data_IF_503454474452
#
_entry.id   IF_503454474452
#
_cell.length_a   1.000
_cell.length_b   1.000
_cell.length_c   1.000
_cell.angle_alpha   90.00
_cell.angle_beta   90.00
_cell.angle_gamma   90.00
#
_symmetry.space_group_name_H-M   'P 1'
#
loop_
_entity.id
_entity.type
_entity.pdbx_description
1 polymer ?
#
# COMPACT_ATOMS: atom_id res chain seq x y z
N UNK A 1 53.75 -36.74 44.69
CA UNK A 1 52.79 -35.76 43.47
C UNK A 1 51.58 -36.15 42.95
N UNK A 2 50.68 -35.30 43.34
CA UNK A 2 49.34 -35.71 42.45
C UNK A 2 48.68 -34.10 42.89
N UNK A 3 48.73 -33.89 41.43
CA UNK A 3 48.18 -32.79 40.88
C UNK A 3 46.74 -32.40 40.42
N UNK A 4 45.65 -32.20 41.36
CA UNK A 4 44.25 -32.47 41.35
C UNK A 4 44.11 -30.80 40.75
N UNK A 5 43.94 -31.11 38.90
CA UNK A 5 43.56 -29.85 38.58
C UNK A 5 41.99 -29.82 38.16
N UNK A 6 41.28 -28.64 39.29
CA UNK A 6 39.93 -28.61 39.24
C UNK A 6 39.43 -27.88 37.67
N UNK A 7 38.98 -28.35 36.48
CA UNK A 7 38.51 -27.50 35.74
C UNK A 7 37.62 -26.75 35.96
N UNK A 8 37.36 -25.66 36.56
CA UNK A 8 36.05 -25.00 36.71
C UNK A 8 35.39 -24.68 35.49
N UNK A 9 34.45 -25.56 35.08
CA UNK A 9 33.50 -25.57 33.63
C UNK A 9 32.80 -24.08 34.21
N UNK A 10 32.72 -23.08 33.35
CA UNK A 10 32.20 -21.56 33.35
C UNK A 10 30.90 -22.49 32.74
N UNK A 11 30.05 -22.52 33.06
CA UNK A 11 28.74 -22.61 32.30
C UNK A 11 27.81 -21.45 32.27
N UNK A 12 28.53 -20.56 31.49
CA UNK A 12 27.74 -19.53 30.81
C UNK A 12 26.20 -20.15 30.40
N UNK A 13 25.56 -19.29 32.10
CA UNK A 13 23.72 -19.59 32.14
C UNK A 13 23.65 -18.72 30.64
N UNK A 14 23.01 -19.18 29.53
CA UNK A 14 22.56 -18.48 28.73
C UNK A 14 21.01 -18.26 29.60
N UNK A 15 20.73 -16.98 30.20
CA UNK A 15 19.26 -16.76 30.90
C UNK A 15 18.51 -16.77 29.60
N UNK A 16 17.55 -17.93 29.16
CA UNK A 16 16.57 -17.56 28.11
C UNK A 16 15.70 -16.11 28.44
N UNK A 17 16.18 -14.90 27.69
CA UNK A 17 15.72 -13.67 27.67
C UNK A 17 14.17 -13.77 27.56
N UNK A 18 13.38 -13.45 28.82
CA UNK A 18 11.89 -13.10 28.83
C UNK A 18 11.70 -12.15 27.53
N UNK A 19 10.52 -12.78 26.86
CA UNK A 19 10.12 -11.28 25.92
C UNK A 19 8.79 -11.24 25.88
N UNK A 20 8.16 -10.52 26.36
CA UNK A 20 6.98 -10.61 26.51
C UNK A 20 6.51 -9.51 24.85
N UNK A 21 4.95 -10.07 24.16
CA UNK A 21 4.66 -9.09 23.55
C UNK A 21 3.56 -9.50 22.76
N UNK A 22 2.78 -8.88 22.02
CA UNK A 22 1.59 -9.05 21.68
C UNK A 22 1.75 -9.16 19.91
N UNK A 23 1.30 -10.73 19.65
CA UNK A 23 1.30 -10.99 17.89
C UNK A 23 2.76 -11.09 17.43
N UNK A 24 3.33 -10.90 16.86
CA UNK A 24 4.99 -10.39 15.98
C UNK A 24 5.31 -9.50 17.08
N UNK A 25 5.18 -8.47 17.92
CA UNK A 25 5.47 -7.74 18.61
C UNK A 25 6.01 -8.19 19.95
N UNK A 26 7.22 -8.41 20.30
CA UNK A 26 7.98 -8.56 21.62
C UNK A 26 8.57 -7.64 22.09
N UNK A 27 8.97 -7.28 23.30
CA UNK A 27 9.14 -6.50 24.41
C UNK A 27 10.59 -7.63 25.05
N UNK A 28 11.68 -7.61 24.32
CA UNK A 28 12.43 -8.64 25.83
C UNK A 28 13.48 -7.50 26.62
N UNK A 29 14.13 -8.35 27.61
CA UNK A 29 14.65 -7.85 28.83
C UNK A 29 15.85 -7.42 28.09
N UNK A 30 16.41 -6.32 27.86
CA UNK A 30 17.53 -5.35 27.37
C UNK A 30 16.72 -4.25 26.17
N UNK A 31 15.92 -4.47 25.95
CA UNK A 31 15.06 -3.71 24.80
C UNK A 31 14.61 -2.19 25.14
N UNK A 32 14.89 -1.74 24.34
CA UNK A 32 14.74 0.12 23.82
C UNK A 32 13.33 0.09 23.69
N UNK A 33 12.53 0.69 24.93
CA UNK A 33 11.07 0.90 24.17
C UNK A 33 10.55 1.82 25.05
N UNK A 34 9.73 3.22 24.31
CA UNK A 34 8.97 4.54 24.62
C UNK A 34 8.10 4.31 25.59
N UNK A 35 7.67 5.23 26.51
CA UNK A 35 6.70 4.99 27.18
C UNK A 35 6.28 7.20 27.31
N UNK A 36 4.93 6.93 26.73
CA UNK A 36 4.65 8.22 26.52
C UNK A 36 5.53 9.29 25.90
N UNK A 37 5.25 10.67 26.21
CA UNK A 37 6.01 12.06 25.83
C UNK A 37 7.10 12.53 27.04
N UNK A 38 7.17 11.84 27.75
CA UNK A 38 8.28 12.45 28.35
C UNK A 38 9.46 12.60 27.94
N UNK A 39 10.18 11.00 27.51
CA UNK A 39 11.45 10.72 27.41
C UNK A 39 11.71 10.10 25.78
N UNK A 40 12.05 11.08 25.40
CA UNK A 40 12.56 10.64 23.68
C UNK A 40 13.56 9.83 23.90
N UNK A 41 14.64 9.75 24.66
CA UNK A 41 15.38 8.41 24.79
C UNK A 41 14.86 7.41 25.46
N UNK A 42 14.00 7.15 25.82
CA UNK A 42 13.07 5.61 26.57
C UNK A 42 13.22 5.30 27.52
N UNK A 43 13.39 3.50 27.48
CA UNK A 43 13.50 3.42 28.69
C UNK A 43 14.12 1.84 28.42
N UNK A 44 15.67 1.27 28.86
CA UNK A 44 15.88 0.14 29.03
C UNK A 44 15.28 -0.72 30.16
N UNK A 45 14.61 -1.83 29.12
CA UNK A 45 13.94 -2.58 29.95
C UNK A 45 14.74 -4.22 30.90
N UNK A 46 14.50 -3.59 31.93
CA UNK A 46 15.59 -4.55 33.20
C UNK A 46 14.92 -6.02 33.43
N UNK A 47 13.97 -5.72 33.30
CA UNK A 47 12.92 -7.18 34.68
C UNK A 47 11.23 -7.12 33.94
N UNK A 48 11.02 -8.76 33.51
CA UNK A 48 9.32 -8.33 33.31
C UNK A 48 8.51 -9.09 34.23
N UNK A 49 7.37 -8.79 34.34
CA UNK A 49 6.48 -9.45 35.48
C UNK A 49 5.27 -9.68 34.92
N UNK A 50 5.25 -11.08 33.97
CA UNK A 50 4.00 -11.34 33.13
C UNK A 50 2.82 -11.19 33.64
N UNK A 51 3.08 -11.85 35.09
CA UNK A 51 1.83 -12.24 36.06
C UNK A 51 0.94 -10.88 36.23
N UNK A 52 1.16 -9.56 36.40
CA UNK A 52 0.97 -8.30 36.50
C UNK A 52 1.01 -7.32 35.26
N UNK A 53 1.38 -7.66 34.29
CA UNK A 53 1.14 -7.31 33.10
C UNK A 53 2.43 -5.87 33.20
N UNK A 54 3.60 -5.74 33.84
CA UNK A 54 4.34 -5.23 34.19
C UNK A 54 5.79 -5.42 33.29
N UNK A 55 6.87 -4.39 33.73
CA UNK A 55 8.45 -4.86 33.55
C UNK A 55 9.04 -3.32 34.17
N UNK A 56 10.36 -3.73 35.04
CA UNK A 56 10.85 -2.74 35.64
C UNK A 56 11.55 -2.28 34.63
N UNK A 57 11.82 -0.77 34.37
CA UNK A 57 12.36 0.12 33.42
C UNK A 57 13.46 0.71 33.81
N UNK A 58 14.74 0.36 33.45
CA UNK A 58 15.65 1.96 33.78
C UNK A 58 15.10 3.15 32.26
N UNK A 59 14.90 4.60 32.80
CA UNK A 59 15.14 5.40 32.18
C UNK A 59 16.51 6.20 31.75
N UNK A 60 16.60 6.37 30.15
CA UNK A 60 17.77 5.89 29.50
C UNK A 60 18.03 8.01 30.13
N UNK A 61 17.25 8.94 30.51
CA UNK A 61 18.07 10.31 30.95
C UNK A 61 18.20 10.73 32.35
N UNK A 62 17.00 10.43 33.21
CA UNK A 62 17.53 10.40 34.48
C UNK A 62 18.03 8.77 35.52
N UNK A 63 18.86 7.81 34.52
CA UNK A 63 19.25 6.36 35.13
C UNK A 63 18.35 5.97 36.56
N UNK A 64 17.01 6.51 36.73
CA UNK A 64 15.75 6.19 38.00
C UNK A 64 15.65 4.48 37.66
N UNK A 65 15.13 3.75 38.22
CA UNK A 65 14.38 2.69 38.05
C UNK A 65 12.91 2.47 38.20
N UNK A 66 11.95 2.39 37.37
CA UNK A 66 10.86 2.37 37.88
C UNK A 66 9.80 1.16 37.30
N UNK A 67 8.81 0.53 37.85
CA UNK A 67 7.52 -0.30 36.97
C UNK A 67 6.56 0.79 36.11
N UNK A 68 6.32 -0.13 35.29
CA UNK A 68 5.87 0.21 34.28
C UNK A 68 4.73 -0.70 33.05
N UNK A 69 3.18 -0.24 32.93
CA UNK A 69 2.64 -1.16 32.30
C UNK A 69 2.95 -1.43 30.76
N UNK A 70 3.22 -2.34 30.28
CA UNK A 70 2.88 -2.99 28.99
C UNK A 70 2.21 -2.30 28.19
N UNK A 71 0.66 -1.94 28.62
CA UNK A 71 -0.28 -1.06 27.95
C UNK A 71 0.20 0.29 27.67
N UNK A 72 1.72 1.04 28.40
CA UNK A 72 1.79 2.21 27.86
C UNK A 72 2.89 1.98 27.14
N UNK A 73 3.98 0.83 26.57
CA UNK A 73 4.72 1.03 25.54
C UNK A 73 4.11 1.44 23.61
N UNK A 74 5.10 2.14 23.92
CA UNK A 74 5.49 2.70 21.74
C UNK A 74 6.38 1.12 21.74
N UNK A 75 6.45 0.36 20.84
CA UNK A 75 6.96 -0.31 20.20
C UNK A 75 7.68 0.84 19.07
N UNK A 76 9.28 1.04 19.00
CA UNK A 76 9.97 1.63 18.75
C UNK A 76 10.49 1.05 16.87
N UNK A 77 9.64 -0.05 16.83
CA UNK A 77 10.22 -0.69 16.10
C UNK A 77 8.84 -1.70 14.80
N UNK A 78 9.32 -2.06 13.51
CA UNK A 78 8.22 -2.21 12.56
C UNK A 78 7.14 -1.53 12.42
N UNK A 79 5.87 -1.91 11.63
CA UNK A 79 4.87 -1.06 11.49
C UNK A 79 3.81 -1.61 11.89
N UNK A 80 2.47 -0.81 11.93
CA UNK A 80 1.16 -1.18 12.50
C UNK A 80 0.19 0.07 11.07
N UNK A 81 -0.69 -1.05 10.90
CA UNK A 81 -1.64 -0.03 10.11
C UNK A 81 -1.00 1.08 8.65
N UNK A 82 -0.15 0.10 8.31
CA UNK A 82 0.72 0.80 7.16
C UNK A 82 1.24 1.92 7.56
N UNK A 83 1.66 1.75 8.63
CA UNK A 83 2.77 3.15 9.57
C UNK A 83 3.69 3.21 10.21
N UNK A 84 5.30 2.83 9.23
CA UNK A 84 6.10 2.33 9.94
C UNK A 84 6.84 3.71 11.23
N UNK A 85 7.29 2.96 12.11
CA UNK A 85 8.39 3.70 12.90
C UNK A 85 9.64 4.41 11.93
N UNK A 86 9.66 5.48 12.21
CA UNK A 86 10.57 6.08 11.40
C UNK A 86 10.05 6.92 10.22
N UNK A 87 8.84 6.70 9.31
CA UNK A 87 7.98 7.55 8.90
C UNK A 87 7.58 9.02 9.21
N UNK A 88 7.89 10.23 8.06
CA UNK A 88 7.44 11.14 7.97
C UNK A 88 6.11 11.28 7.87
N UNK A 89 5.33 11.72 8.67
CA UNK A 89 4.10 12.05 8.86
C UNK A 89 3.79 13.53 8.58
N UNK A 90 2.28 14.43 8.17
CA UNK A 90 1.76 15.11 8.65
C UNK A 90 0.74 15.47 9.16
N UNK A 91 0.27 16.54 10.17
CA UNK A 91 -1.19 16.42 10.40
C UNK A 91 -1.89 18.33 10.42
N UNK A 92 -2.31 18.39 9.34
CA UNK A 92 -2.70 19.53 8.96
C UNK A 92 -1.70 20.80 9.02
N UNK A 93 -1.88 21.94 9.46
CA UNK A 93 -1.57 23.29 10.19
C UNK A 93 -0.15 22.75 11.38
N UNK A 94 -0.69 21.56 11.98
CA UNK A 94 -0.08 21.37 13.26
C UNK A 94 1.56 20.83 13.04
N UNK A 95 1.79 19.85 11.99
CA UNK A 95 2.83 19.41 11.89
C UNK A 95 3.36 19.96 10.15
N UNK A 96 3.29 21.42 9.80
CA UNK A 96 3.74 21.84 8.45
C UNK A 96 4.83 21.62 8.31
N UNK A 97 6.01 21.21 8.84
CA UNK A 97 7.32 20.41 8.33
C UNK A 97 7.25 19.12 8.60
N UNK A 98 6.07 18.36 8.84
CA UNK A 98 5.88 16.83 9.20
C UNK A 98 6.43 17.03 10.37
N UNK A 99 5.88 15.75 11.26
CA UNK A 99 6.83 14.78 12.45
C UNK A 99 7.32 13.46 11.92
N UNK A 100 7.54 12.59 12.67
CA UNK A 100 8.51 11.77 12.67
C UNK A 100 7.86 11.06 13.55
N UNK A 101 7.53 9.55 13.08
CA UNK A 101 7.04 8.31 14.15
C UNK A 101 8.66 7.75 14.73
N UNK A 102 7.80 7.91 15.93
CA UNK A 102 8.92 7.07 17.11
C UNK A 102 8.27 5.88 17.38
N UNK A 103 7.09 6.02 17.44
CA UNK A 103 6.46 4.44 17.76
C UNK A 103 5.16 4.34 17.86
N UNK A 104 4.42 3.31 18.44
CA UNK A 104 2.83 2.67 18.34
C UNK A 104 2.80 2.04 19.66
N UNK A 105 1.56 2.46 19.79
CA UNK A 105 1.00 1.96 20.98
C UNK A 105 -0.05 0.83 20.41
N UNK A 106 0.22 -0.68 20.33
CA UNK A 106 -1.70 -1.30 20.11
C UNK A 106 -2.50 -1.08 20.94
N UNK A 107 -2.47 -1.24 21.95
CA UNK A 107 -3.68 -1.21 23.07
C UNK A 107 -3.78 0.21 23.17
N UNK A 108 -3.79 0.97 22.97
CA UNK A 108 -4.25 2.50 22.82
C UNK A 108 -4.96 2.97 21.40
N UNK A 109 -3.95 2.73 20.34
CA UNK A 109 -3.93 2.73 19.30
C UNK A 109 -3.68 4.08 18.49
N UNK A 110 -2.54 4.73 19.34
CA UNK A 110 -2.03 5.37 19.24
C UNK A 110 -0.50 5.62 18.78
N UNK A 111 -0.02 6.51 17.95
CA UNK A 111 1.20 6.81 18.05
C UNK A 111 1.65 7.87 18.22
N UNK A 112 3.42 7.64 19.03
CA UNK A 112 4.71 8.89 19.30
C UNK A 112 5.13 9.63 18.29
N UNK A 113 4.93 10.43 17.66
CA UNK A 113 5.84 11.14 17.05
C UNK A 113 6.20 12.44 17.85
N UNK A 114 7.19 12.58 16.99
CA UNK A 114 8.19 14.10 17.41
C UNK A 114 7.74 15.26 15.57
N UNK A 115 7.74 16.55 16.50
CA UNK A 115 7.85 17.34 15.21
C UNK A 115 9.29 17.74 15.06
N UNK A 116 8.70 17.98 13.86
CA UNK A 116 10.58 18.57 12.89
C UNK A 116 10.52 19.36 13.46
N UNK A 117 9.86 20.75 13.48
CA UNK A 117 10.24 21.93 13.79
C UNK A 117 10.72 22.15 15.33
N UNK A 118 9.49 22.09 16.16
CA UNK A 118 9.25 22.35 17.22
C UNK A 118 10.34 21.31 18.43
N UNK A 119 10.66 20.30 18.21
CA UNK A 119 11.24 18.85 18.53
C UNK A 119 10.42 17.93 19.69
N UNK A 120 8.98 18.84 19.65
CA UNK A 120 8.16 18.21 20.86
C UNK A 120 7.85 16.95 20.84
N UNK A 121 7.46 15.96 21.78
CA UNK A 121 6.91 14.45 21.55
C UNK A 121 5.59 14.94 21.57
N UNK A 122 4.46 14.42 21.38
CA UNK A 122 3.03 14.13 21.23
C UNK A 122 2.60 12.74 21.03
N UNK A 123 1.08 12.28 21.33
CA UNK A 123 0.65 10.72 21.05
C UNK A 123 -0.41 11.60 20.07
N UNK A 124 -0.63 10.99 19.06
CA UNK A 124 -1.81 11.08 17.68
C UNK A 124 -2.35 9.86 17.64
N UNK A 125 -4.00 9.99 17.15
CA UNK A 125 -4.27 9.07 16.56
C UNK A 125 -4.02 8.65 14.78
N UNK A 126 -4.16 7.22 14.28
CA UNK A 126 -3.88 6.72 12.86
C UNK A 126 -4.93 8.33 12.12
N UNK A 127 -6.19 8.27 12.23
CA UNK A 127 -7.14 8.52 11.63
C UNK A 127 -6.69 10.94 10.91
N UNK A 128 -5.42 11.35 12.22
CA UNK A 128 -5.23 12.39 12.15
C UNK A 128 -3.99 12.98 11.07
N UNK A 129 -3.63 11.52 10.26
CA UNK A 129 -2.34 11.47 9.91
C UNK A 129 -1.97 11.78 8.16
N UNK A 130 -1.23 12.40 7.67
CA UNK A 130 -1.29 12.49 6.09
C UNK A 130 0.49 11.62 5.93
N UNK A 131 -0.02 10.76 4.84
CA UNK A 131 1.46 10.22 4.34
C UNK A 131 2.62 11.21 3.34
N UNK A 132 3.33 11.40 3.14
CA UNK A 132 4.49 12.14 1.94
C UNK A 132 4.34 11.33 0.87
N UNK A 133 3.09 9.90 1.07
CA UNK A 133 3.72 8.88 -0.16
C UNK A 133 2.32 8.70 -0.42
N UNK A 134 1.63 8.16 -1.34
CA UNK A 134 0.33 7.36 -2.11
C UNK A 134 -0.24 8.24 -2.96
N UNK A 135 -1.66 7.45 -3.21
CA UNK A 135 -2.38 8.12 -3.94
C UNK A 135 -3.73 8.13 -3.34
N UNK A 136 -4.94 8.97 -3.78
CA UNK A 136 -6.64 8.51 -3.65
C UNK A 136 -6.86 9.11 -4.62
N UNK A 137 -8.28 8.75 -4.91
CA UNK A 137 -9.16 9.26 -6.13
C UNK A 137 -8.61 9.89 -7.51
N UNK A 138 -7.19 9.16 -7.83
CA UNK A 138 -6.50 9.24 -8.76
C UNK A 138 -5.38 10.81 -8.87
N UNK A 139 -5.74 11.63 -7.87
CA UNK A 139 -4.44 12.03 -7.33
C UNK A 139 -3.58 11.61 -6.38
N UNK A 140 -1.97 11.75 -6.71
CA UNK A 140 -1.16 11.27 -6.09
C UNK A 140 -0.42 12.36 -5.49
N UNK A 141 0.53 12.16 -4.51
CA UNK A 141 1.38 13.21 -3.57
C UNK A 141 2.27 13.33 -4.47
N UNK A 142 2.59 15.00 -4.91
CA UNK A 142 3.19 14.88 -5.69
C UNK A 142 2.86 15.49 -7.06
N UNK A 143 1.36 15.29 -7.32
CA UNK A 143 1.22 15.99 -8.48
C UNK A 143 0.09 17.50 -8.03
N UNK A 144 0.62 18.26 -9.23
CA UNK A 144 -0.03 19.63 -9.05
C UNK A 144 -1.42 19.76 -9.11
N UNK A 145 -2.26 20.54 -8.86
CA UNK A 145 -3.52 20.59 -8.50
C UNK A 145 -4.30 21.36 -8.47
N UNK A 146 -5.22 22.09 -9.27
CA UNK A 146 -6.39 23.73 -9.12
C UNK A 146 -7.45 23.42 -8.22
N UNK A 147 -7.85 24.54 -7.96
CA UNK A 147 -9.73 24.22 -7.21
C UNK A 147 -9.59 25.63 -7.24
N UNK A 148 -10.08 26.63 -8.60
CA UNK A 148 -10.57 27.51 -9.10
C UNK A 148 -9.90 28.94 -8.37
N UNK A 149 -10.46 29.87 -8.41
CA UNK A 149 -9.24 31.13 -7.77
C UNK A 149 -8.55 31.27 -5.90
N UNK A 150 -8.87 29.55 -5.47
CA UNK A 150 -8.06 29.29 -4.42
C UNK A 150 -6.47 29.05 -4.67
N UNK A 151 -6.74 28.23 -5.86
CA UNK A 151 -4.79 27.58 -6.14
C UNK A 151 -5.20 28.61 -7.45
N UNK A 152 -5.27 29.87 -7.22
CA UNK A 152 -5.19 30.37 -9.32
C UNK A 152 -3.71 30.28 -9.84
N UNK A 153 -2.64 29.54 -9.03
CA UNK A 153 -1.40 29.05 -9.86
C UNK A 153 -1.24 27.85 -9.41
N UNK A 154 -2.07 27.05 -9.33
CA UNK A 154 -1.91 25.77 -8.53
C UNK A 154 -1.39 25.73 -7.37
N UNK A 155 -1.37 24.16 -6.76
CA UNK A 155 -0.87 23.86 -5.74
C UNK A 155 -0.13 22.44 -6.00
N UNK A 156 0.52 22.35 -5.00
CA UNK A 156 1.31 20.68 -5.16
C UNK A 156 0.33 20.01 -3.83
N UNK A 157 0.51 18.73 -3.89
CA UNK A 157 -0.32 17.96 -3.00
C UNK A 157 1.09 17.23 -2.26
N UNK A 158 1.25 17.47 -0.88
CA UNK A 158 2.57 17.43 0.04
C UNK A 158 2.45 15.72 0.89
N UNK A 159 1.19 15.56 1.13
CA UNK A 159 0.86 14.49 1.61
C UNK A 159 -0.80 14.16 1.55
N UNK A 160 -1.08 12.57 1.53
CA UNK A 160 -2.29 11.95 1.45
C UNK A 160 -3.05 11.45 3.05
N UNK A 161 -4.21 11.73 2.90
CA UNK A 161 -4.92 11.16 4.13
C UNK A 161 -5.30 9.05 4.02
N UNK A 162 -4.54 9.04 4.83
CA UNK A 162 -4.60 7.31 4.54
C UNK A 162 -6.29 6.66 4.93
N UNK A 163 -7.34 7.84 5.72
CA UNK A 163 -8.17 7.05 6.18
C UNK A 163 -9.63 8.05 5.80
N UNK A 164 -8.88 8.80 5.19
CA UNK A 164 -9.92 9.90 4.12
C UNK A 164 -9.70 10.39 2.74
N UNK A 165 -10.69 11.34 1.80
CA UNK A 165 -10.50 11.83 0.58
C UNK A 165 -9.99 12.39 1.02
N UNK A 166 -9.18 13.32 1.58
CA UNK A 166 -8.52 14.34 1.67
C UNK A 166 -6.58 14.51 1.54
N UNK A 167 -6.43 15.48 1.06
CA UNK A 167 -5.22 15.46 0.81
C UNK A 167 -4.78 16.89 1.31
N UNK A 168 -3.19 16.93 1.83
CA UNK A 168 -2.57 17.95 1.88
C UNK A 168 -2.10 19.12 1.14
N UNK A 169 -2.59 20.26 0.66
CA UNK A 169 -1.71 20.56 -0.43
C UNK A 169 -1.13 21.95 -0.06
N UNK A 170 0.45 22.41 -0.73
CA UNK A 170 0.99 23.24 -0.77
C UNK A 170 0.82 24.70 -1.83
N UNK A 171 -0.11 25.58 -1.59
CA UNK A 171 -0.22 26.75 -2.73
C UNK A 171 1.72 26.86 -3.16
N UNK A 172 1.39 26.90 -4.61
CA UNK A 172 2.44 27.31 -5.45
C UNK A 172 3.17 28.44 -4.97
N UNK A 173 2.30 30.00 -4.74
CA UNK A 173 2.28 30.94 -4.57
C UNK A 173 2.58 31.24 -2.99
N UNK A 174 2.17 31.06 -2.16
CA UNK A 174 1.66 31.35 -1.10
C UNK A 174 2.75 30.44 -0.11
N UNK A 175 2.98 29.80 -0.16
CA UNK A 175 3.34 28.64 0.48
C UNK A 175 3.01 27.90 1.58
N UNK A 176 1.71 28.20 1.45
CA UNK A 176 0.64 27.54 2.68
C UNK A 176 -0.21 26.62 2.49
N UNK A 177 -0.22 25.76 3.84
CA UNK A 177 -0.79 24.29 3.64
C UNK A 177 -2.61 24.55 3.51
N UNK A 178 -2.87 23.71 3.05
CA UNK A 178 -4.35 23.25 3.44
C UNK A 178 -4.87 22.55 3.13
N UNK A 179 -5.86 21.60 3.60
CA UNK A 179 -6.67 20.40 3.73
C UNK A 179 -7.64 20.49 2.81
N UNK A 180 -7.64 19.57 1.77
CA UNK A 180 -8.50 19.91 0.90
C UNK A 180 -9.23 18.14 0.38
N UNK A 181 -10.59 18.40 0.27
CA UNK A 181 -11.04 16.91 -0.12
C UNK A 181 -10.61 17.11 -1.41
N UNK A 182 -10.03 15.00 -1.98
CA UNK A 182 -9.76 15.03 -3.16
C UNK A 182 -10.62 15.47 -4.30
N UNK A 183 -12.08 14.69 -4.42
CA UNK A 183 -13.17 15.48 -5.14
C UNK A 183 -13.10 16.91 -5.95
N UNK A 184 -12.21 17.91 -4.63
CA UNK A 184 -12.13 19.16 -4.81
C UNK A 184 -11.35 19.55 -6.09
N UNK A 185 -10.27 19.04 -6.27
CA UNK A 185 -8.71 18.85 -6.82
C UNK A 185 -9.12 18.77 -8.48
N UNK A 186 -8.55 19.26 -9.22
CA UNK A 186 -8.43 19.02 -10.56
C UNK A 186 -6.73 19.29 -10.78
N UNK A 187 -6.38 17.55 -11.30
CA UNK A 187 -4.99 17.68 -11.64
C UNK A 187 -4.37 18.05 -13.44
N UNK A 188 -3.75 19.17 -12.84
CA UNK A 188 -3.13 20.09 -14.06
C UNK A 188 -1.71 19.42 -14.54
N UNK A 189 -1.08 19.05 -13.66
CA UNK A 189 -0.12 17.85 -14.11
C UNK A 189 0.32 16.76 -12.82
N UNK A 190 0.48 15.84 -13.75
CA UNK A 190 0.52 13.97 -12.82
C UNK A 190 2.18 14.10 -12.31
N UNK A 191 2.62 13.71 -11.43
CA UNK A 191 3.37 13.27 -11.04
C UNK A 191 4.01 12.20 -11.72
N UNK A 192 5.57 11.93 -12.22
CA UNK A 192 5.91 10.57 -12.60
C UNK A 192 6.21 9.77 -11.55
N UNK A 193 6.07 9.57 -10.22
CA UNK A 193 6.30 8.97 -9.22
C UNK A 193 5.48 7.86 -9.24
N UNK A 194 4.56 8.14 -9.88
CA UNK A 194 3.21 7.17 -9.88
C UNK A 194 2.94 6.29 -11.20
N UNK A 195 2.69 5.07 -11.57
CA UNK A 195 2.17 4.40 -12.87
C UNK A 195 0.91 5.03 -12.85
N UNK A 196 -0.18 4.81 -14.10
CA UNK A 196 -1.09 4.92 -14.12
C UNK A 196 -2.02 3.62 -13.19
N UNK A 197 -1.42 2.52 -13.21
CA UNK A 197 -2.24 1.47 -12.40
C UNK A 197 -1.85 1.87 -10.98
N UNK A 198 -0.89 2.54 -10.26
CA UNK A 198 -1.03 2.57 -9.00
C UNK A 198 -2.01 3.90 -8.65
N UNK A 199 -2.51 4.99 -9.36
CA UNK A 199 -2.98 6.00 -9.37
C UNK A 199 -4.83 5.20 -9.70
N UNK A 200 -5.07 4.39 -10.10
CA UNK A 200 -6.02 3.66 -9.86
C UNK A 200 -6.68 2.42 -8.87
N UNK A 201 -5.45 2.27 -8.31
CA UNK A 201 -5.40 1.13 -7.80
C UNK A 201 -6.14 1.74 -5.94
N UNK A 202 -6.89 2.40 -5.67
CA UNK A 202 -7.38 2.97 -4.26
C UNK A 202 -9.05 2.72 -4.34
N UNK A 203 -9.80 2.44 -6.05
CA UNK A 203 -10.72 2.20 -5.79
C UNK A 203 -11.41 0.84 -5.25
N UNK A 204 -10.24 -0.12 -5.07
CA UNK A 204 -10.19 -1.57 -4.85
C UNK A 204 -10.39 -1.31 -3.48
N UNK A 205 -9.45 -1.02 -2.54
CA UNK A 205 -9.39 -1.71 -1.22
C UNK A 205 -9.95 -1.14 -0.28
N UNK A 206 -10.86 0.34 -0.60
CA UNK A 206 -11.82 1.01 0.20
C UNK A 206 -12.74 0.02 0.26
N UNK A 207 -13.02 -0.61 -0.38
CA UNK A 207 -14.81 -1.50 -0.48
C UNK A 207 -14.40 -3.14 0.66
N UNK A 208 -13.21 -3.06 1.58
CA UNK A 208 -12.93 -4.17 1.88
C UNK A 208 -13.18 -3.68 3.78
N UNK A 209 -13.25 -2.56 4.17
CA UNK A 209 -13.16 -1.92 5.24
C UNK A 209 -14.23 -1.75 5.96
N UNK A 210 -15.14 -2.60 6.10
CA UNK A 210 -16.39 -2.90 7.46
C UNK A 210 -15.78 -3.89 8.79
N UNK A 211 -15.35 -3.17 9.81
CA UNK A 211 -15.26 -4.19 11.05
C UNK A 211 -16.02 -5.28 11.26
N UNK A 212 -15.88 -6.21 10.56
CA UNK A 212 -17.07 -7.51 10.85
C UNK A 212 -16.16 -8.42 12.10
N UNK A 213 -16.77 -8.28 13.17
CA UNK A 213 -16.51 -8.75 13.90
C UNK A 213 -16.12 -10.77 13.87
N UNK A 214 -15.14 -10.61 13.59
CA UNK A 214 -14.72 -12.38 13.00
C UNK A 214 -15.91 -13.05 13.46
N UNK A 215 -17.09 -13.99 12.52
CA UNK A 215 -17.09 -14.63 12.58
C UNK A 215 -16.71 -15.27 10.82
N UNK A 216 -15.85 -16.62 11.23
CA UNK A 216 -14.58 -16.77 10.02
C UNK A 216 -16.23 -17.51 9.30
N UNK A 217 -16.62 -16.84 8.20
CA UNK A 217 -16.95 -17.84 7.26
C UNK A 217 -16.40 -17.47 5.48
N UNK A 218 -15.30 -18.74 6.02
CA UNK A 218 -14.32 -18.94 4.70
C UNK A 218 -15.32 -19.40 3.36
N UNK A 219 -15.78 -17.93 2.77
CA UNK A 219 -16.43 -17.71 1.80
C UNK A 219 -14.89 -17.97 0.62
N UNK A 220 -14.41 -18.91 0.10
CA UNK A 220 -13.50 -19.73 -0.95
C UNK A 220 -13.95 -19.11 -1.89
N UNK A 221 -13.95 -17.56 -2.84
CA UNK A 221 -14.67 -16.85 -3.74
C UNK A 221 -13.05 -17.62 -4.90
N UNK A 222 -13.82 -18.64 -5.26
CA UNK A 222 -12.61 -19.36 -6.29
C UNK A 222 -13.04 -18.54 -7.71
N UNK A 223 -12.02 -18.07 -8.26
CA UNK A 223 -12.05 -16.79 -9.02
C UNK A 223 -12.11 -18.16 -10.62
N UNK A 224 -12.71 -18.41 -10.66
CA UNK A 224 -13.55 -18.85 -12.26
C UNK A 224 -12.29 -18.51 -13.69
N UNK A 225 -10.81 -18.90 -13.80
CA UNK A 225 -10.33 -18.13 -14.49
C UNK A 225 -10.32 -19.09 -15.84
N UNK A 226 -11.00 -20.11 -16.11
CA UNK A 226 -11.55 -20.59 -16.89
C UNK A 226 -12.59 -20.51 -17.56
N UNK A 227 -13.64 -19.85 -16.88
CA UNK A 227 -14.85 -18.55 -17.10
C UNK A 227 -14.21 -17.84 -17.99
N UNK A 228 -13.40 -16.64 -17.33
CA UNK A 228 -12.58 -15.46 -17.68
C UNK A 228 -12.06 -15.65 -18.68
N UNK A 229 -11.17 -16.67 -18.99
CA UNK A 229 -10.05 -16.41 -19.98
C UNK A 229 -11.18 -16.66 -21.18
N UNK A 230 -12.19 -17.28 -21.23
CA UNK A 230 -13.11 -17.85 -22.51
C UNK A 230 -13.96 -16.30 -23.12
N UNK A 231 -14.40 -15.78 -21.62
CA UNK A 231 -14.91 -14.35 -22.03
C UNK A 231 -14.29 -13.61 -22.58
N UNK A 232 -12.93 -13.40 -22.18
CA UNK A 232 -11.83 -12.46 -22.62
C UNK A 232 -11.42 -12.74 -24.02
N UNK A 233 -11.31 -14.24 -24.29
CA UNK A 233 -11.07 -14.37 -25.70
C UNK A 233 -11.82 -14.31 -26.97
N UNK A 234 -13.48 -14.49 -26.84
CA UNK A 234 -14.68 -14.03 -27.58
C UNK A 234 -14.60 -12.52 -27.71
N UNK A 235 -14.68 -12.16 -26.59
CA UNK A 235 -14.84 -10.45 -26.43
C UNK A 235 -13.92 -9.72 -27.12
N UNK A 236 -12.77 -10.09 -26.86
CA UNK A 236 -11.39 -9.62 -28.14
C UNK A 236 -11.63 -10.30 -29.71
N UNK A 237 -12.56 -11.37 -29.63
CA UNK A 237 -12.24 -11.84 -31.27
C UNK A 237 -13.17 -11.34 -32.09
N UNK A 238 -14.72 -10.73 -31.20
CA UNK A 238 -15.69 -10.26 -31.66
C UNK A 238 -15.19 -8.69 -32.14
N UNK A 239 -14.57 -7.95 -31.42
CA UNK A 239 -14.50 -6.69 -31.12
C UNK A 239 -12.96 -6.10 -32.50
N UNK A 240 -12.18 -7.30 -32.55
CA UNK A 240 -11.11 -7.27 -33.99
C UNK A 240 -11.89 -7.32 -34.72
N UNK A 241 -12.61 -8.66 -35.21
CA UNK A 241 -13.64 -8.79 -36.24
C UNK A 241 -14.82 -6.96 -36.54
N UNK A 242 -14.77 -6.73 -35.54
CA UNK A 242 -16.02 -5.24 -35.76
C UNK A 242 -15.26 -4.08 -36.21
N UNK A 243 -13.84 -4.28 -35.87
CA UNK A 243 -12.77 -3.42 -36.70
C UNK A 243 -12.14 -3.42 -37.69
N UNK A 244 -12.70 -4.70 -38.71
CA UNK A 244 -12.18 -5.35 -39.58
C UNK A 244 -12.14 -4.15 -40.56
N UNK A 245 -13.59 -3.85 -40.92
CA UNK A 245 -13.82 -2.77 -41.63
C UNK A 245 -13.40 -1.37 -42.18
N UNK A 246 -12.42 -0.90 -40.93
CA UNK A 246 -11.84 0.47 -40.45
C UNK A 246 -10.50 -0.22 -40.64
N UNK A 247 -9.82 -1.27 -40.65
CA UNK A 247 -8.63 -1.34 -40.61
C UNK A 247 -7.58 -1.26 -42.08
N UNK A 248 -6.57 -0.88 -42.03
CA UNK A 248 -6.12 -0.71 -43.40
C UNK A 248 -4.65 -1.74 -43.62
N UNK A 249 -4.77 -2.61 -44.92
CA UNK A 249 -4.04 -3.65 -45.17
C UNK A 249 -3.01 -3.83 -44.35
N UNK A 250 -1.87 -2.83 -43.60
CA UNK A 250 -0.60 -2.95 -42.86
C UNK A 250 -0.85 -3.16 -41.86
N UNK A 251 -1.96 -2.86 -40.76
CA UNK A 251 -2.34 -3.10 -39.67
C UNK A 251 -3.57 -4.34 -39.05
N UNK A 252 -4.15 -4.95 -40.54
CA UNK A 252 -4.88 -6.46 -40.85
C UNK A 252 -3.64 -7.78 -40.27
N UNK A 253 -2.42 -7.65 -40.64
CA UNK A 253 -1.78 -8.31 -40.14
C UNK A 253 -1.32 -8.22 -38.81
N UNK A 254 -1.68 -7.41 -38.04
CA UNK A 254 -1.57 -7.19 -36.56
C UNK A 254 -2.72 -7.33 -35.69
N UNK A 255 -3.57 -7.03 -36.69
CA UNK A 255 -5.47 -7.62 -35.91
C UNK A 255 -5.08 -9.47 -36.06
N UNK A 256 -5.11 -9.52 -37.18
CA UNK A 256 -4.84 -10.95 -37.19
C UNK A 256 -4.28 -11.78 -36.10
N UNK A 257 -2.72 -11.37 -35.74
CA UNK A 257 -2.13 -11.54 -35.01
C UNK A 257 -2.54 -11.61 -33.10
N UNK A 258 -3.74 -10.17 -33.15
CA UNK A 258 -4.36 -11.00 -31.83
C UNK A 258 -5.44 -11.69 -31.94
N UNK A 259 -6.53 -11.80 -33.27
CA UNK A 259 -7.43 -13.03 -33.08
C UNK A 259 -6.63 -14.17 -33.11
N UNK A 260 -5.56 -14.32 -33.30
CA UNK A 260 -5.06 -15.78 -33.44
C UNK A 260 -4.73 -16.30 -31.73
N UNK A 261 -4.20 -14.93 -31.28
CA UNK A 261 -3.59 -15.26 -29.91
C UNK A 261 -4.79 -15.16 -28.39
N UNK A 262 -5.94 -14.91 -29.33
CA UNK A 262 -7.12 -14.64 -28.52
C UNK A 262 -7.64 -16.38 -28.52
N UNK A 263 -8.04 -16.95 -29.79
CA UNK A 263 -8.09 -17.85 -30.36
C UNK A 263 -7.44 -19.14 -29.72
N UNK A 264 -5.96 -18.80 -29.60
CA UNK A 264 -5.62 -19.98 -28.71
C UNK A 264 -5.62 -19.84 -27.39
N UNK A 265 -6.05 -18.73 -26.88
CA UNK A 265 -6.13 -18.31 -25.41
C UNK A 265 -7.32 -19.06 -24.99
N UNK A 266 -8.46 -18.84 -26.01
CA UNK A 266 -9.70 -19.51 -25.93
C UNK A 266 -9.65 -21.22 -25.68
N UNK A 267 -9.01 -21.91 -26.75
CA UNK A 267 -8.70 -23.44 -26.95
C UNK A 267 -7.58 -23.53 -24.81
N UNK A 268 -6.50 -22.84 -24.67
CA UNK A 268 -6.22 -22.84 -23.90
C UNK A 268 -6.56 -23.35 -22.08
N UNK A 269 -8.14 -22.30 -22.62
CA UNK A 269 -8.55 -22.30 -20.98
C UNK A 269 -9.14 -23.56 -20.73
N UNK A 270 -9.65 -24.78 -21.84
CA UNK A 270 -9.88 -26.18 -21.60
C UNK A 270 -8.66 -27.18 -21.65
N UNK A 271 -7.57 -26.63 -21.02
CA UNK A 271 -6.39 -27.52 -20.65
C UNK A 271 -5.99 -27.46 -19.38
N UNK A 272 -5.39 -27.79 -19.10
CA UNK A 272 -4.83 -28.38 -17.29
C UNK A 272 -2.99 -27.31 -17.80
N UNK A 273 -2.83 -27.17 -18.82
CA UNK A 273 -1.39 -26.25 -18.68
C UNK A 273 -1.38 -24.91 -18.29
N UNK A 274 -1.18 -24.60 -17.18
CA UNK A 274 -1.39 -23.21 -16.54
C UNK A 274 -0.05 -22.42 -17.19
N UNK A 275 0.73 -23.05 -17.13
CA UNK A 275 2.38 -22.39 -17.64
C UNK A 275 1.74 -21.59 -19.03
N UNK A 276 0.99 -22.33 -20.22
CA UNK A 276 0.79 -22.63 -21.03
C UNK A 276 -0.53 -20.90 -21.70
N UNK A 277 -1.27 -21.35 -20.92
CA UNK A 277 -2.23 -20.59 -20.45
C UNK A 277 -1.81 -18.95 -20.18
N UNK A 278 -0.89 -18.92 -18.61
CA UNK A 278 -0.38 -17.89 -18.45
C UNK A 278 0.40 -16.55 -19.83
N UNK A 279 1.12 -17.59 -20.50
CA UNK A 279 1.73 -17.01 -21.24
C UNK A 279 1.44 -16.83 -22.70
N UNK A 280 -0.02 -17.31 -22.81
CA UNK A 280 -0.68 -17.17 -23.62
C UNK A 280 -1.36 -15.08 -23.48
N UNK A 281 -2.07 -15.84 -22.46
CA UNK A 281 -2.98 -14.45 -21.88
C UNK A 281 -1.51 -12.99 -21.62
N UNK A 282 -0.25 -13.25 -21.38
CA UNK A 282 0.71 -12.36 -21.69
C UNK A 282 0.76 -11.95 -22.75
N UNK A 283 1.54 -12.57 -24.04
CA UNK A 283 1.29 -12.88 -25.09
C UNK A 283 0.10 -11.87 -25.42
N UNK A 284 -1.21 -11.41 -25.51
CA UNK A 284 -2.33 -11.32 -25.88
C UNK A 284 -2.32 -9.67 -25.48
N UNK A 285 -1.77 -9.66 -23.99
CA UNK A 285 -1.98 -8.34 -23.16
C UNK A 285 -1.04 -7.58 -24.03
N UNK A 286 0.52 -8.13 -24.48
CA UNK A 286 1.68 -7.45 -24.89
C UNK A 286 1.49 -6.85 -26.42
N UNK A 287 0.75 -7.83 -27.34
CA UNK A 287 -0.58 -7.28 -28.66
C UNK A 287 -1.28 -6.21 -28.16
N UNK A 288 -2.28 -6.12 -27.04
CA UNK A 288 -3.17 -4.90 -27.16
C UNK A 288 -2.32 -4.23 -27.09
N UNK A 289 -1.90 -3.83 -25.65
CA UNK A 289 -0.87 -3.08 -25.75
C UNK A 289 0.03 -2.07 -26.68
N UNK A 290 0.77 -3.01 -27.39
CA UNK A 290 1.45 -2.08 -28.47
C UNK A 290 0.28 -1.49 -29.50
N UNK A 291 -0.65 -2.04 -29.72
CA UNK A 291 -1.52 -1.68 -30.39
C UNK A 291 -2.72 -0.58 -30.16
N UNK A 292 -2.49 -0.17 -28.90
CA UNK A 292 -3.85 0.26 -27.98
C UNK A 292 -3.83 2.25 -28.99
N UNK A 293 -2.54 2.31 -29.30
CA UNK A 293 -2.47 4.13 -29.65
C UNK A 293 -3.84 3.86 -30.67
N UNK A 294 -3.09 2.54 -32.09
CA UNK A 294 -3.90 2.06 -32.87
C UNK A 294 -5.36 2.28 -32.88
N UNK A 295 -5.62 1.17 -32.06
CA UNK A 295 -6.77 0.73 -31.77
C UNK A 295 -7.46 1.61 -31.53
N UNK A 296 -7.41 2.85 -30.45
CA UNK A 296 -7.63 4.03 -29.97
C UNK A 296 -8.11 5.14 -30.89
N UNK A 297 -7.09 5.42 -32.14
CA UNK A 297 -7.25 6.32 -33.10
C UNK A 297 -8.66 5.76 -33.99
N UNK A 298 -8.45 4.20 -34.37
CA UNK A 298 -9.62 3.68 -34.55
C UNK A 298 -11.24 4.15 -34.35
N UNK A 299 -10.86 3.96 -32.58
CA UNK A 299 -12.29 4.14 -32.26
C UNK A 299 -12.51 5.29 -31.77
N UNK A 300 -12.14 6.39 -31.84
CA UNK A 300 -12.22 8.00 -31.60
C UNK A 300 -13.29 8.44 -32.32
N UNK A 301 -13.76 8.00 -33.10
CA UNK A 301 -15.12 8.22 -33.80
C UNK A 301 -16.23 7.75 -33.42
N UNK A 302 -17.36 9.04 -33.10
CA UNK A 302 -18.62 8.75 -32.69
C UNK A 302 -19.33 7.77 -32.44
N UNK A 303 -19.28 6.53 -33.30
CA UNK A 303 -19.85 5.90 -34.03
C UNK A 303 -19.32 4.34 -33.12
N UNK A 304 -17.97 4.75 -32.52
CA UNK A 304 -16.76 3.55 -31.84
C UNK A 304 -16.65 3.84 -30.52
N UNK A 305 -17.73 4.06 -29.95
CA UNK A 305 -17.19 4.72 -28.54
C UNK A 305 -17.43 3.05 -27.78
N UNK A 306 -18.83 2.34 -27.92
CA UNK A 306 -18.88 1.31 -27.43
C UNK A 306 -17.85 0.05 -27.77
N UNK A 307 -16.67 0.43 -28.66
CA UNK A 307 -15.86 -0.34 -29.25
C UNK A 307 -14.72 -0.55 -28.04
N UNK A 308 -14.55 1.33 -27.69
CA UNK A 308 -13.34 1.86 -27.17
C UNK A 308 -13.64 1.45 -25.53
N UNK A 309 -14.76 1.31 -25.14
CA UNK A 309 -14.84 0.65 -23.69
C UNK A 309 -14.59 -0.62 -23.61
N UNK A 310 -14.89 -1.35 -24.93
CA UNK A 310 -14.97 -2.92 -24.81
C UNK A 310 -13.40 -3.29 -24.45
N UNK A 311 -12.19 -2.76 -25.44
CA UNK A 311 -11.20 -2.86 -25.53
C UNK A 311 -10.49 -2.49 -24.40
N UNK A 312 -10.86 -1.48 -23.70
CA UNK A 312 -10.61 -1.11 -21.81
C UNK A 312 -10.97 -2.18 -21.38
N UNK A 313 -12.41 -2.73 -21.40
CA UNK A 313 -12.99 -3.46 -20.18
C UNK A 313 -11.80 -4.82 -20.55
N UNK A 314 -11.77 -5.50 -21.56
CA UNK A 314 -11.08 -6.57 -22.24
C UNK A 314 -9.42 -6.51 -21.55
N UNK A 315 -9.33 -5.68 -21.75
CA UNK A 315 -7.67 -5.11 -21.07
C UNK A 315 -7.35 -5.40 -19.79
N UNK A 316 -8.55 -5.13 -18.73
CA UNK A 316 -8.64 -4.66 -17.15
C UNK A 316 -8.76 -6.17 -16.78
N UNK A 317 -9.87 -6.82 -17.60
CA UNK A 317 -10.06 -8.29 -17.17
C UNK A 317 -8.63 -9.38 -17.67
N UNK A 318 -7.91 -9.07 -18.76
CA UNK A 318 -6.93 -9.97 -19.39
C UNK A 318 -5.86 -9.62 -17.98
N UNK A 319 -5.19 -8.25 -17.44
CA UNK A 319 -4.40 -8.08 -16.40
C UNK A 319 -4.96 -8.89 -15.36
N UNK A 320 -6.00 -8.77 -14.62
CA UNK A 320 -6.94 -9.32 -13.39
C UNK A 320 -6.63 -10.70 -13.53
N UNK A 321 -6.59 -11.34 -14.85
CA UNK A 321 -6.44 -12.76 -15.39
C UNK A 321 -4.95 -13.36 -15.23
N UNK A 322 -3.81 -12.29 -15.88
CA UNK A 322 -2.40 -12.88 -15.97
C UNK A 322 -2.51 -12.63 -14.25
N UNK A 323 -2.80 -11.55 -13.56
CA UNK A 323 -2.15 -11.74 -12.16
C UNK A 323 -2.52 -12.85 -11.06
N UNK A 324 -4.25 -13.11 -11.44
CA UNK A 324 -4.60 -14.33 -10.83
C UNK A 324 -3.31 -15.80 -10.94
N UNK A 325 -2.96 -16.05 -12.45
CA UNK A 325 -2.63 -16.75 -12.78
C UNK A 325 -0.83 -16.69 -12.52
N UNK A 326 -0.48 -15.22 -12.42
CA UNK A 326 0.94 -15.64 -12.04
C UNK A 326 1.17 -15.40 -10.19
N UNK A 327 -0.30 -15.24 -9.64
CA UNK A 327 -0.18 -15.76 -8.46
C UNK A 327 0.27 -17.11 -7.86
N UNK A 328 -0.14 -18.36 -8.42
CA UNK A 328 0.21 -19.94 -7.91
C UNK A 328 -1.06 -20.14 -7.68
N UNK A 329 -2.30 -19.61 -7.44
CA UNK A 329 -3.71 -19.30 -6.39
C UNK A 329 -4.58 -20.54 -7.01
N UNK A 330 -4.13 -21.68 -7.55
CA UNK A 330 -4.78 -22.33 -8.62
C UNK A 330 -4.83 -24.16 -8.17
#
# INVERSE_FOLDING_TARGET
MKSALAALTLVATTSAFACVGYGDQQVCQGDTVLIGTAHSQGYKVIGIDRRNNEFIAKDNYYNTLSTKSFDDIYYNKGCYNSICVGDKIYKGTSFAQGAKVLGYNIVNKKYLVKDNYYSTLSTQNRDTFYLPEGCNDYICVGDTVYKGTSFAQGAKVVAMSIDSNHALVKDNYYSTQSVQRTEDLIVTQETSKYSSYERGQRYIEFLSEEPIQQQQVYSTYVFDFRGASKSIADRTINLVKALEPYINNANEAEMDNIKKKAARLLARANTNDMIKLTTTAQTLDDLLVRNEAYLFELVETDALDGMAIELITISEELKALIDYLASGQY
#
